data_IF_962867583060
#
_entry.id   IF_962867583060
#
_cell.length_a   1.000
_cell.length_b   1.000
_cell.length_c   1.000
_cell.angle_alpha   90.00
_cell.angle_beta   90.00
_cell.angle_gamma   90.00
#
_symmetry.space_group_name_H-M   'P 1'
#
loop_
_entity.id
_entity.type
_entity.pdbx_description
1 polymer ?
#
# COMPACT_ATOMS: atom_id res chain seq x y z
N UNK A 1 3.87 -15.25 -17.53
CA UNK A 1 3.45 -13.94 -18.06
C UNK A 1 3.26 -13.40 -16.90
N UNK A 2 4.08 -12.48 -16.60
CA UNK A 2 3.99 -11.61 -15.31
C UNK A 2 2.62 -10.64 -15.25
N UNK A 3 1.90 -11.08 -14.13
CA UNK A 3 0.88 -10.50 -13.60
C UNK A 3 0.97 -9.52 -12.97
N UNK A 4 0.38 -8.34 -13.57
CA UNK A 4 0.61 -7.14 -12.85
C UNK A 4 -0.95 -6.89 -12.31
N UNK A 5 -0.83 -6.27 -10.62
CA UNK A 5 -1.83 -6.54 -10.20
C UNK A 5 -1.94 -5.22 -8.86
N UNK A 6 -3.18 -4.49 -8.70
CA UNK A 6 -3.05 -3.31 -7.66
C UNK A 6 -4.07 -3.93 -6.78
N UNK A 7 -3.99 -3.61 -4.99
CA UNK A 7 -5.09 -4.37 -4.76
C UNK A 7 -5.16 -3.20 -3.70
N UNK A 8 -6.34 -2.73 -4.03
CA UNK A 8 -6.82 -1.09 -2.92
C UNK A 8 -7.43 -1.99 -1.71
N UNK A 9 -7.10 -1.92 -0.70
CA UNK A 9 -7.70 -2.42 0.90
C UNK A 9 -7.92 -1.39 1.70
N UNK A 10 -9.33 -1.40 2.32
CA UNK A 10 -9.79 -0.27 3.08
C UNK A 10 -9.08 -1.36 4.68
N UNK A 11 -8.15 -1.16 5.18
CA UNK A 11 -7.94 -1.70 6.40
C UNK A 11 -8.09 -1.10 7.14
N UNK A 12 -9.07 -1.01 8.39
CA UNK A 12 -9.42 -0.34 9.30
C UNK A 12 -8.34 -0.33 10.38
N UNK A 13 -7.09 -0.42 10.07
CA UNK A 13 -6.20 -0.59 11.80
C UNK A 13 -5.79 0.51 11.28
N UNK A 14 -6.41 1.83 11.58
CA UNK A 14 -5.72 2.84 12.38
C UNK A 14 -5.38 3.05 13.45
N UNK A 15 -5.50 1.45 14.39
CA UNK A 15 -4.77 1.38 15.33
C UNK A 15 -3.08 0.53 15.31
N UNK A 16 -2.19 1.10 14.80
CA UNK A 16 -1.18 0.66 15.13
C UNK A 16 -1.18 -0.09 16.12
N UNK A 17 -1.21 -0.81 15.90
CA UNK A 17 -1.10 -2.37 17.02
C UNK A 17 0.10 -1.91 17.75
N UNK A 18 0.73 -1.15 19.16
CA UNK A 18 1.92 -0.87 19.35
C UNK A 18 2.59 -2.03 20.47
N UNK A 19 2.49 -3.25 20.04
CA UNK A 19 2.81 -4.39 20.73
C UNK A 19 2.64 -5.13 19.43
N UNK A 20 4.16 -6.38 19.48
CA UNK A 20 3.95 -7.71 18.51
C UNK A 20 2.99 -7.99 17.87
N UNK A 21 1.72 -8.39 18.92
CA UNK A 21 0.83 -9.28 18.47
C UNK A 21 -0.24 -8.28 16.68
N UNK A 22 -0.14 -6.84 16.85
CA UNK A 22 -0.50 -5.99 16.19
C UNK A 22 -0.15 -6.22 14.86
N UNK A 23 1.01 -6.36 14.46
CA UNK A 23 2.28 -6.01 13.65
C UNK A 23 2.01 -7.44 12.79
N UNK A 24 1.85 -8.83 13.57
CA UNK A 24 1.92 -10.33 12.99
C UNK A 24 0.67 -10.16 12.46
N UNK A 25 -0.61 -9.97 13.60
CA UNK A 25 -1.83 -10.07 12.83
C UNK A 25 -2.44 -9.05 11.42
N UNK A 26 -1.56 -8.34 11.13
CA UNK A 26 -2.03 -7.11 10.09
C UNK A 26 -0.67 -7.67 9.33
N UNK A 27 0.03 -8.58 8.93
CA UNK A 27 1.15 -9.38 8.30
C UNK A 27 0.10 -10.50 7.71
N UNK A 28 -0.58 -11.12 8.47
CA UNK A 28 -1.19 -12.29 8.44
C UNK A 28 -2.41 -11.84 7.63
N UNK A 29 -3.07 -10.67 7.88
CA UNK A 29 -4.06 -10.14 7.19
C UNK A 29 -3.80 -10.05 5.72
N UNK A 30 -2.64 -9.46 5.47
CA UNK A 30 -1.89 -8.84 4.03
C UNK A 30 -1.85 -9.75 3.25
N UNK A 31 -1.19 -11.14 3.88
CA UNK A 31 -0.97 -12.39 2.88
C UNK A 31 -2.06 -13.24 2.59
N UNK A 32 -3.37 -13.28 3.48
CA UNK A 32 -4.50 -13.98 2.97
C UNK A 32 -5.29 -13.22 1.62
N UNK A 33 -4.88 -11.55 1.37
CA UNK A 33 -5.58 -10.93 0.37
C UNK A 33 -4.46 -11.04 -0.68
N UNK A 34 -3.10 -10.92 -1.22
CA UNK A 34 -2.44 -10.79 -1.76
C UNK A 34 -0.90 -10.79 -1.68
N UNK A 35 -0.87 -12.15 -1.74
CA UNK A 35 1.14 -12.20 -1.68
C UNK A 35 1.61 -11.28 -2.20
N UNK A 36 3.04 -10.94 -1.57
CA UNK A 36 3.94 -10.19 -2.24
C UNK A 36 4.74 -9.42 -1.11
N UNK A 37 5.24 -8.48 -1.44
CA UNK A 37 5.55 -7.37 -0.79
C UNK A 37 4.78 -6.01 -0.52
N UNK A 38 4.64 -5.50 0.81
CA UNK A 38 3.73 -4.46 0.68
C UNK A 38 4.39 -3.31 1.00
N UNK A 39 3.71 -2.14 0.00
CA UNK A 39 4.48 -0.67 0.43
C UNK A 39 3.33 -0.18 1.11
N UNK A 40 3.61 0.55 2.42
CA UNK A 40 2.37 1.21 3.42
C UNK A 40 3.16 2.49 3.76
N UNK A 41 2.22 3.71 3.70
CA UNK A 41 2.53 5.07 3.67
C UNK A 41 2.73 5.57 5.25
N UNK A 42 2.85 6.48 5.56
CA UNK A 42 3.17 6.98 6.58
C UNK A 42 2.27 8.36 6.42
N UNK A 43 0.84 8.35 5.98
CA UNK A 43 0.04 9.46 5.91
C UNK A 43 -0.50 10.23 6.62
N UNK A 44 -0.06 11.83 6.15
CA UNK A 44 0.01 12.64 6.94
C UNK A 44 -1.44 13.78 6.17
N UNK A 45 -2.24 13.28 5.66
CA UNK A 45 -2.83 14.13 4.85
C UNK A 45 -2.20 15.67 3.80
N UNK A 46 -1.38 15.03 3.95
CA UNK A 46 -0.67 16.00 2.47
C UNK A 46 -0.66 15.80 0.98
N UNK A 47 0.25 16.28 -0.01
CA UNK A 47 0.19 15.56 -1.58
C UNK A 47 1.23 15.21 -1.88
N UNK A 48 2.03 14.92 -1.21
CA UNK A 48 3.40 13.84 -1.93
C UNK A 48 3.11 12.38 -2.26
N UNK A 49 3.44 12.29 -3.18
CA UNK A 49 3.22 10.66 -4.15
C UNK A 49 4.85 10.17 -4.41
N UNK A 50 4.89 8.96 -3.44
CA UNK A 50 6.14 8.25 -3.04
C UNK A 50 5.60 7.40 -4.90
N UNK A 51 7.19 7.51 -5.27
CA UNK A 51 7.83 6.30 -6.55
C UNK A 51 8.18 4.89 -5.78
N UNK A 52 7.49 4.08 -6.54
CA UNK A 52 7.97 2.71 -5.69
C UNK A 52 8.45 2.19 -7.36
N UNK A 53 9.99 1.75 -6.77
CA UNK A 53 10.91 1.10 -8.25
C UNK A 53 11.15 -0.37 -8.22
N UNK A 54 11.36 -0.71 -6.43
CA UNK A 54 10.80 -2.31 -6.27
C UNK A 54 10.27 -2.73 -5.35
N UNK A 55 9.74 -3.93 -5.20
CA UNK A 55 8.49 -4.64 -4.49
C UNK A 55 8.85 -4.73 -2.79
N UNK A 56 7.62 -3.58 -2.79
CA UNK A 56 8.07 -3.23 -1.04
C UNK A 56 8.73 -1.76 -0.63
N UNK A 57 9.70 -1.44 -2.07
CA UNK A 57 10.01 0.26 -1.29
C UNK A 57 9.52 1.48 -1.05
N UNK A 58 10.05 1.99 -0.38
CA UNK A 58 9.49 2.73 0.76
C UNK A 58 8.18 2.54 1.80
N UNK A 59 8.35 1.44 2.11
CA UNK A 59 7.35 0.97 3.02
C UNK A 59 7.53 2.19 4.75
N UNK A 60 6.46 2.73 4.88
CA UNK A 60 6.62 3.70 5.58
C UNK A 60 7.32 5.35 5.30
N UNK A 61 7.27 5.29 4.36
CA UNK A 61 7.77 6.65 3.83
C UNK A 61 6.63 7.81 4.18
N UNK A 62 6.70 9.30 4.37
CA UNK A 62 5.77 9.87 4.46
C UNK A 62 5.23 10.03 2.95
N UNK A 63 4.16 9.85 2.68
CA UNK A 63 3.62 10.19 1.58
C UNK A 63 1.70 10.20 1.57
N UNK A 64 1.07 10.59 0.95
CA UNK A 64 -0.42 10.03 0.99
C UNK A 64 -0.69 9.72 -0.87
N UNK A 65 0.04 9.58 -1.40
CA UNK A 65 -0.12 8.38 -2.69
C UNK A 65 1.21 7.56 -2.70
N UNK A 66 1.15 6.77 -3.56
CA UNK A 66 1.91 5.51 -4.40
C UNK A 66 1.70 5.51 -5.79
N UNK A 67 2.54 5.39 -6.53
CA UNK A 67 2.77 5.02 -7.90
C UNK A 67 3.66 4.06 -8.15
N UNK A 68 3.18 3.21 -8.94
CA UNK A 68 4.35 2.07 -9.57
C UNK A 68 4.09 1.42 -10.95
N UNK A 69 5.35 1.49 -11.73
CA UNK A 69 5.12 0.12 -12.72
C UNK A 69 5.88 -1.07 -12.79
N UNK A 70 5.94 -0.96 -11.59
CA UNK A 70 7.06 -2.25 -10.90
C UNK A 70 5.63 -3.66 -10.75
N UNK A 71 5.91 -4.63 -11.68
CA UNK A 71 5.36 -5.85 -11.53
C UNK A 71 5.42 -6.19 -9.79
N UNK A 72 4.28 -7.14 -9.78
CA UNK A 72 4.26 -7.54 -8.14
C UNK A 72 4.28 -6.62 -6.63
N UNK A 73 4.62 -5.52 -7.23
CA UNK A 73 4.52 -4.75 -6.33
C UNK A 73 3.32 -4.46 -5.61
N UNK A 74 2.85 -4.43 -4.17
CA UNK A 74 1.45 -4.08 -3.94
C UNK A 74 1.76 -2.72 -3.42
N UNK A 75 0.71 -2.18 -3.23
CA UNK A 75 0.47 -0.80 -2.62
C UNK A 75 -0.37 -0.73 -1.80
N UNK A 76 -0.44 -0.41 -1.02
CA UNK A 76 -1.58 0.12 0.14
C UNK A 76 -1.70 1.47 0.83
N UNK A 77 -2.95 1.84 0.51
CA UNK A 77 -3.00 3.10 1.50
C UNK A 77 -4.39 2.78 2.53
N UNK A 78 -3.92 3.80 3.30
CA UNK A 78 -5.30 3.33 5.08
C UNK A 78 -6.37 4.70 4.43
N UNK A 79 -7.96 4.90 4.62
CA UNK A 79 -8.49 5.53 4.72
C UNK A 79 -9.63 5.51 5.87
N UNK A 80 -9.96 6.33 6.48
CA UNK A 80 -11.00 6.26 7.61
C UNK A 80 -12.20 7.93 7.08
N UNK A 81 -13.07 7.69 6.25
CA UNK A 81 -13.39 8.73 6.01
C UNK A 81 -12.94 9.58 4.13
N UNK A 82 -11.70 9.61 4.00
CA UNK A 82 -11.11 10.14 3.39
C UNK A 82 -11.44 9.75 1.29
N UNK A 83 -11.71 9.77 0.42
CA UNK A 83 -11.81 9.26 -0.65
C UNK A 83 -10.60 8.83 -1.24
N UNK A 84 -10.82 7.28 -1.48
CA UNK A 84 -9.98 6.48 -1.58
C UNK A 84 -9.61 6.65 -3.69
N UNK A 85 -8.43 6.78 -4.44
CA UNK A 85 -8.50 7.04 -5.98
C UNK A 85 -7.39 6.43 -5.96
N UNK A 86 -7.83 5.53 -7.07
CA UNK A 86 -7.39 4.84 -8.08
C UNK A 86 -6.82 4.72 -9.23
N UNK A 87 -5.45 4.87 -9.73
CA UNK A 87 -5.46 5.12 -10.86
C UNK A 87 -4.73 4.45 -11.77
N UNK A 88 -5.00 3.83 -12.74
CA UNK A 88 -4.45 2.73 -13.87
C UNK A 88 -4.21 3.23 -15.32
N UNK A 89 -3.07 2.92 -15.51
CA UNK A 89 -2.39 3.72 -16.88
C UNK A 89 -1.30 2.62 -17.42
N UNK A 90 -1.07 2.96 -18.43
CA UNK A 90 -0.10 1.58 -19.73
C UNK A 90 0.83 1.36 -19.26
N UNK A 91 0.24 -0.01 -17.84
CA UNK A 91 1.83 -0.37 -17.42
C UNK A 91 2.22 0.12 -16.16
N UNK A 92 1.11 1.02 -15.44
CA UNK A 92 1.15 1.36 -14.46
C UNK A 92 0.01 2.09 -13.21
N UNK A 93 0.23 1.76 -12.09
CA UNK A 93 -0.93 1.76 -11.17
C UNK A 93 -0.10 2.89 -9.79
N UNK A 94 -1.62 3.67 -9.28
CA UNK A 94 -1.56 4.95 -8.51
C UNK A 94 -2.19 4.17 -7.38
N UNK A 95 -1.84 4.61 -6.19
CA UNK A 95 -2.95 4.62 -5.09
C UNK A 95 -2.90 5.76 -4.21
#
# INVERSE_FOLDING_TARGET
>A
MARQGALLTDIRDHNGGSGAGGAASLERRRQRLMSGRWTWLRQVHGADVAFITEPGGCAGAVADGAVTAVPEAVLALHTADCAPVVVVGGGALGV
#
